data_IF_637825402199
#
_entry.id   IF_637825402199
#
_cell.length_a   1.000
_cell.length_b   1.000
_cell.length_c   1.000
_cell.angle_alpha   90.00
_cell.angle_beta   90.00
_cell.angle_gamma   90.00
#
_symmetry.space_group_name_H-M   'P 1'
#
loop_
_entity.id
_entity.type
_entity.pdbx_description
1 polymer ?
#
# COMPACT_ATOMS: atom_id res chain seq x y z
N UNK A 1 -1.87 2.48 -4.94
CA UNK A 1 -0.26 2.90 -4.99
C UNK A 1 0.24 3.67 -6.42
N UNK A 2 -0.81 3.56 -7.57
CA UNK A 2 -0.32 4.26 -8.70
C UNK A 2 -0.86 5.89 -9.19
N UNK A 3 -1.23 6.64 -8.17
CA UNK A 3 -0.78 8.11 -8.11
C UNK A 3 0.14 8.43 -7.76
N UNK A 4 0.83 7.84 -6.51
CA UNK A 4 2.58 8.31 -6.05
C UNK A 4 3.44 7.86 -6.96
N UNK A 5 3.34 6.70 -7.63
CA UNK A 5 4.55 6.65 -8.98
C UNK A 5 3.96 7.42 -10.35
N UNK A 6 3.26 8.33 -10.25
CA UNK A 6 3.08 9.18 -11.23
C UNK A 6 2.11 9.33 -12.15
N UNK A 7 0.94 7.84 -12.21
CA UNK A 7 -0.02 7.80 -12.76
C UNK A 7 -1.38 8.78 -12.76
N UNK A 8 -1.52 9.59 -13.91
CA UNK A 8 -2.65 10.43 -14.07
C UNK A 8 -4.05 9.90 -14.64
N UNK A 9 -4.19 8.06 -13.96
CA UNK A 9 -5.28 7.83 -14.14
C UNK A 9 -6.42 7.50 -12.66
N UNK A 10 -7.01 8.49 -12.71
CA UNK A 10 -7.89 8.23 -11.47
C UNK A 10 -8.93 7.48 -11.55
N UNK A 11 -9.17 6.07 -10.64
CA UNK A 11 -10.10 5.52 -10.91
C UNK A 11 -11.16 4.53 -9.32
N UNK A 12 -11.44 4.14 -9.36
CA UNK A 12 -12.55 3.33 -8.26
C UNK A 12 -11.39 2.74 -7.03
N UNK A 13 -10.19 1.62 -7.62
CA UNK A 13 -9.16 1.52 -6.78
C UNK A 13 -8.52 2.56 -6.22
N UNK A 14 -8.31 3.77 -6.31
CA UNK A 14 -7.78 4.97 -5.51
C UNK A 14 -9.19 5.36 -4.27
N UNK A 15 -10.20 5.26 -4.02
CA UNK A 15 -10.91 5.46 -3.23
C UNK A 15 -10.82 4.07 -2.42
N UNK A 16 -10.90 3.22 -2.80
CA UNK A 16 -10.59 2.09 -2.12
C UNK A 16 -9.20 1.65 -1.06
N UNK A 17 -8.41 2.07 -1.75
CA UNK A 17 -7.17 2.29 -0.99
C UNK A 17 -7.05 3.35 0.01
N UNK A 18 -7.67 4.35 -0.53
CA UNK A 18 -7.86 5.47 0.75
C UNK A 18 -8.51 5.27 1.55
N UNK A 19 -9.45 4.08 1.61
CA UNK A 19 -10.34 3.52 2.63
C UNK A 19 -9.42 2.36 3.06
N UNK A 20 -9.02 1.54 2.84
CA UNK A 20 -8.56 1.07 3.71
C UNK A 20 -7.34 1.32 4.50
N UNK A 21 -6.92 2.34 3.83
CA UNK A 21 -5.61 3.32 5.05
C UNK A 21 -6.41 4.19 5.90
N UNK A 22 -7.49 4.50 5.77
CA UNK A 22 -8.15 5.16 6.97
C UNK A 22 -8.35 3.82 8.07
N UNK A 23 -9.14 2.82 7.56
CA UNK A 23 -9.49 1.42 8.13
C UNK A 23 -8.09 1.10 8.89
N UNK A 24 -7.10 1.30 8.78
CA UNK A 24 -5.73 0.84 9.07
C UNK A 24 -5.32 1.70 10.14
N UNK A 25 -5.02 3.34 9.82
CA UNK A 25 -5.23 3.81 11.11
C UNK A 25 -6.05 4.18 11.96
N UNK A 26 -6.84 4.48 11.56
CA UNK A 26 -8.19 3.99 12.78
C UNK A 26 -7.95 3.07 13.66
N UNK A 27 -7.48 1.79 13.13
CA UNK A 27 -7.28 0.56 13.84
C UNK A 27 -6.07 0.85 14.75
N UNK A 28 -5.37 1.72 14.17
CA UNK A 28 -3.68 1.35 14.80
C UNK A 28 -3.59 2.38 15.77
N UNK A 29 -4.48 3.52 15.56
CA UNK A 29 -4.14 4.81 16.50
C UNK A 29 -3.08 5.17 16.07
N UNK A 30 -2.49 5.60 14.85
CA UNK A 30 -1.57 6.47 14.61
C UNK A 30 -1.54 6.01 12.67
N UNK A 31 -1.16 6.96 12.38
CA UNK A 31 -0.78 7.05 10.21
C UNK A 31 -0.40 5.44 9.49
N UNK A 32 -1.12 5.71 8.97
CA UNK A 32 -0.16 3.89 8.38
C UNK A 32 1.07 4.08 7.68
N UNK A 33 0.70 5.25 6.81
CA UNK A 33 2.62 5.30 5.97
C UNK A 33 2.43 6.94 6.46
N UNK A 34 3.12 7.18 7.51
CA UNK A 34 3.94 8.41 8.24
C UNK A 34 4.65 9.11 6.93
N UNK A 35 4.58 9.19 5.35
CA UNK A 35 6.01 9.51 4.80
C UNK A 35 6.42 11.40 5.02
N UNK A 36 7.67 11.42 5.29
CA UNK A 36 8.27 12.59 5.28
C UNK A 36 8.28 13.47 3.49
N UNK A 37 8.35 12.90 2.54
CA UNK A 37 7.94 12.78 1.20
C UNK A 37 7.59 11.91 0.33
N UNK A 38 7.04 11.73 -0.95
CA UNK A 38 6.85 11.24 -1.75
C UNK A 38 7.45 10.16 -2.15
N UNK A 39 8.89 9.83 -1.81
CA UNK A 39 9.68 8.42 -1.94
C UNK A 39 9.54 7.75 -0.76
N UNK A 40 9.43 8.88 0.33
CA UNK A 40 9.65 7.71 1.43
C UNK A 40 8.39 7.38 1.93
N UNK A 41 6.73 7.67 1.67
CA UNK A 41 5.81 7.34 1.36
C UNK A 41 5.37 6.33 0.69
N UNK A 42 6.00 6.08 -0.38
CA UNK A 42 5.84 5.19 -1.59
C UNK A 42 6.91 3.52 -0.88
N UNK A 43 8.26 3.95 -0.36
CA UNK A 43 9.60 3.09 0.41
C UNK A 43 8.13 2.54 1.62
N UNK A 44 7.24 3.32 2.31
CA UNK A 44 6.83 2.59 3.15
C UNK A 44 5.74 1.79 2.85
N UNK A 45 5.23 2.17 1.64
CA UNK A 45 4.04 1.47 0.62
C UNK A 45 4.78 0.19 0.72
N UNK A 46 5.88 0.42 -0.24
CA UNK A 46 6.60 -1.26 -0.83
C UNK A 46 7.50 -2.15 0.40
N UNK A 47 7.82 -1.34 1.61
CA UNK A 47 8.22 -2.39 2.95
C UNK A 47 6.90 -2.80 3.87
N UNK A 48 5.47 -2.47 3.37
CA UNK A 48 4.19 -3.37 3.66
C UNK A 48 3.97 -4.24 2.71
N UNK A 49 3.52 -3.80 1.20
CA UNK A 49 2.89 -4.75 0.49
C UNK A 49 4.26 -5.83 -0.21
N UNK A 50 5.32 -5.19 -0.05
CA UNK A 50 6.52 -5.51 -1.00
C UNK A 50 6.53 -5.18 -2.18
N UNK A 51 7.23 -4.95 -2.66
CA UNK A 51 8.02 -4.24 -3.75
C UNK A 51 7.88 -4.82 -5.03
N UNK A 52 6.41 -4.01 -6.03
CA UNK A 52 5.90 -4.65 -6.82
C UNK A 52 7.27 -5.24 -7.91
N UNK A 53 6.25 -5.93 -8.82
CA UNK A 53 6.93 -6.56 -10.06
C UNK A 53 6.65 -6.30 -11.64
N UNK A 54 7.04 -5.94 -12.55
CA UNK A 54 6.32 -6.05 -13.58
C UNK A 54 5.22 -7.17 -14.33
N UNK A 55 5.54 -8.15 -13.70
CA UNK A 55 4.68 -9.85 -13.85
C UNK A 55 3.48 -9.32 -12.95
N UNK A 56 3.75 -8.94 -11.57
CA UNK A 56 2.70 -8.44 -10.69
C UNK A 56 1.53 -7.51 -11.21
N UNK A 57 2.27 -6.49 -11.52
CA UNK A 57 1.58 -4.66 -12.47
C UNK A 57 2.05 -4.90 -13.70
N UNK A 58 1.14 -5.11 -14.62
CA UNK A 58 1.62 -4.82 -16.13
C UNK A 58 1.40 -3.50 -16.18
N UNK A 59 2.64 -2.68 -16.68
CA UNK A 59 2.53 -1.04 -17.05
C UNK A 59 3.43 -0.81 -15.53
N UNK A 60 3.86 -1.30 -14.43
CA UNK A 60 4.56 -0.47 -13.54
C UNK A 60 5.93 -0.02 -13.95
N UNK A 61 6.73 -0.62 -15.23
CA UNK A 61 8.07 0.24 -15.67
C UNK A 61 7.74 1.39 -16.54
N UNK A 62 6.32 1.58 -16.85
CA UNK A 62 5.98 2.69 -17.97
C UNK A 62 5.84 3.95 -17.06
N UNK A 63 5.49 4.01 -15.78
CA UNK A 63 5.36 4.64 -14.27
C UNK A 63 6.21 5.90 -14.49
N UNK A 64 5.89 7.38 -14.30
CA UNK A 64 7.45 8.10 -14.56
C UNK A 64 8.14 8.23 -12.95
N UNK A 65 7.61 7.66 -11.70
CA UNK A 65 8.14 7.88 -10.70
C UNK A 65 8.71 6.32 -10.48
N UNK A 66 8.59 5.42 -11.00
CA UNK A 66 9.49 4.08 -10.88
C UNK A 66 10.41 4.14 -11.19
N UNK A 67 11.47 3.83 -10.38
CA UNK A 67 13.01 3.33 -10.94
C UNK A 67 13.12 1.92 -10.56
N UNK A 68 13.82 1.27 -11.65
CA UNK A 68 13.78 -0.51 -11.28
C UNK A 68 15.01 -0.75 -10.23
N UNK A 69 15.64 0.12 -9.98
CA UNK A 69 17.17 0.42 -8.82
C UNK A 69 16.32 0.21 -7.30
N UNK A 70 15.05 0.56 -7.14
CA UNK A 70 14.69 0.57 -6.11
C UNK A 70 14.60 -0.84 -4.79
N UNK A 71 14.53 -0.34 -3.48
CA UNK A 71 15.10 -1.82 -3.08
C UNK A 71 13.83 -2.78 -2.87
N UNK A 72 13.93 -4.05 -2.99
CA UNK A 72 13.50 -4.92 -2.95
C UNK A 72 12.83 -5.47 -1.58
N UNK A 73 11.92 -5.19 -1.12
CA UNK A 73 10.92 -5.56 -0.12
C UNK A 73 9.90 -6.75 -0.28
N UNK A 74 9.58 -7.27 0.68
CA UNK A 74 8.83 -8.56 0.95
C UNK A 74 7.90 -8.52 1.65
N UNK A 75 6.53 -8.89 0.92
CA UNK A 75 5.29 -8.33 1.65
C UNK A 75 5.59 -8.77 3.07
N UNK A 76 4.69 -7.99 3.92
CA UNK A 76 4.72 -8.38 5.22
C UNK A 76 2.38 -7.91 5.58
N UNK A 77 2.01 -9.01 5.69
CA UNK A 77 1.00 -9.34 6.23
C UNK A 77 0.24 -8.41 6.87
N UNK A 78 -1.11 -8.15 6.70
CA UNK A 78 -1.96 -6.27 7.82
C UNK A 78 -1.76 -7.08 8.88
N UNK A 79 -1.68 -8.54 9.66
CA UNK A 79 -2.04 -8.89 10.99
C UNK A 79 -1.07 -8.24 11.77
N UNK A 80 0.02 -7.82 11.23
CA UNK A 80 1.10 -7.65 12.50
C UNK A 80 1.75 -6.39 12.97
N UNK A 81 0.45 -4.96 12.44
CA UNK A 81 0.68 -3.78 12.11
C UNK A 81 0.22 -3.54 13.55
N UNK A 82 0.90 -3.13 14.72
CA UNK A 82 0.07 -2.68 15.74
C UNK A 82 -1.24 -2.91 16.58
N UNK A 83 -1.07 -4.50 16.63
CA UNK A 83 -2.21 -4.80 17.20
C UNK A 83 -3.48 -4.55 15.96
N UNK A 84 -3.40 -4.46 15.05
CA UNK A 84 -4.78 -4.27 13.95
C UNK A 84 -5.54 -5.39 13.74
N UNK A 85 -4.78 -6.83 14.00
CA UNK A 85 -5.73 -7.75 14.38
C UNK A 85 -6.72 -7.81 15.16
N UNK A 86 -5.78 -7.64 16.22
CA UNK A 86 -6.92 -7.72 17.90
C UNK A 86 -8.25 -6.27 17.95
N UNK A 87 -8.27 -5.37 16.96
CA UNK A 87 -8.58 -4.36 16.97
C UNK A 87 -9.71 -4.85 15.77
N UNK A 88 -9.58 -5.38 14.80
CA UNK A 88 -10.88 -5.50 13.37
C UNK A 88 -10.67 -6.71 13.63
N UNK A 89 -9.90 -7.57 13.87
CA UNK A 89 -10.65 -9.34 13.97
C UNK A 89 -10.27 -9.87 12.59
N UNK A 90 -9.93 -10.69 12.53
CA UNK A 90 -9.75 -12.05 10.85
C UNK A 90 -10.18 -11.66 9.76
N UNK A 91 -11.69 -11.15 9.98
CA UNK A 91 -12.64 -10.27 8.37
C UNK A 91 -12.19 -9.14 8.42
N UNK A 92 -11.57 -8.27 9.60
CA UNK A 92 -11.35 -6.57 8.98
C UNK A 92 -9.50 -6.83 8.38
N UNK A 93 -9.14 -8.11 8.98
CA UNK A 93 -7.67 -8.32 8.23
C UNK A 93 -7.71 -8.50 6.83
N UNK A 94 -8.57 -9.26 6.15
CA UNK A 94 -9.13 -9.83 4.94
C UNK A 94 -9.82 -8.59 4.57
N UNK A 95 -10.50 -7.78 5.03
CA UNK A 95 -10.88 -6.78 4.32
C UNK A 95 -10.14 -5.66 3.97
N UNK A 96 -8.85 -5.14 4.97
CA UNK A 96 -7.48 -4.76 4.75
C UNK A 96 -6.91 -5.01 3.35
N UNK A 97 -6.66 -6.48 3.46
CA UNK A 97 -5.76 -7.16 2.32
C UNK A 97 -6.67 -6.88 0.74
N UNK A 98 -8.01 -6.91 0.77
CA UNK A 98 -8.61 -6.57 -0.44
C UNK A 98 -8.55 -5.28 -0.91
N UNK A 99 -8.39 -4.34 0.18
CA UNK A 99 -8.59 -2.71 -0.30
C UNK A 99 -7.11 -2.79 -0.45
N UNK A 100 -6.45 -2.89 -0.65
CA UNK A 100 -4.55 -2.51 -0.21
C UNK A 100 -4.11 -3.74 -1.53
N UNK A 101 -4.25 -3.73 -2.50
CA UNK A 101 -3.53 -4.76 -3.47
C UNK A 101 -3.23 -3.74 -4.33
N UNK A 102 -2.00 -4.48 -5.11
CA UNK A 102 -1.41 -3.87 -6.27
C UNK A 102 -2.23 -4.81 -7.61
N UNK A 103 -2.48 -3.45 -8.47
CA UNK A 103 -3.36 -3.83 -9.81
C UNK A 103 -2.49 -4.95 -10.64
#
# INVERSE_FOLDING_TARGET
>A
PEILLGSTLYSIPVDQWSVGCVMAEMASGAPLFAGDSEIDTIFKVFQKLGTPTVEQWPGLADLPEFKANFPKWRPRGWANIRSTLAQVGERGIEMLEQLMTYD
#
